data_IF_217427188876
#
_entry.id   IF_217427188876
#
_cell.length_a   1.000
_cell.length_b   1.000
_cell.length_c   1.000
_cell.angle_alpha   90.00
_cell.angle_beta   90.00
_cell.angle_gamma   90.00
#
_symmetry.space_group_name_H-M   'P 1'
#
loop_
_entity.id
_entity.type
_entity.pdbx_description
1 polymer ?
#
# COMPACT_ATOMS: atom_id res chain seq x y z
N UNK A 1 2.89 4.19 -23.46
CA UNK A 1 2.11 4.61 -22.03
C UNK A 1 1.42 6.08 -21.98
N UNK A 2 2.34 7.12 -23.18
CA UNK A 2 1.85 8.54 -23.05
C UNK A 2 0.34 8.40 -24.00
N UNK A 3 -0.61 7.74 -24.07
CA UNK A 3 -1.60 7.98 -24.84
C UNK A 3 -2.74 7.17 -24.95
N UNK A 4 -2.79 5.76 -24.18
CA UNK A 4 -3.35 4.92 -23.01
C UNK A 4 -3.06 5.38 -21.92
N UNK A 5 -2.32 6.34 -21.34
CA UNK A 5 -2.44 6.94 -20.07
C UNK A 5 -2.55 8.11 -20.51
N UNK A 6 -3.15 8.79 -22.00
CA UNK A 6 -3.99 10.09 -22.27
C UNK A 6 -5.52 9.64 -21.94
N UNK A 7 -6.43 8.47 -22.55
CA UNK A 7 -7.50 7.89 -21.93
C UNK A 7 -7.67 7.91 -20.70
N UNK A 8 -6.81 7.04 -19.60
CA UNK A 8 -7.39 7.10 -18.34
C UNK A 8 -6.76 8.12 -17.35
N UNK A 9 -5.36 8.83 -17.70
CA UNK A 9 -5.24 10.24 -17.04
C UNK A 9 -5.88 11.14 -17.43
N UNK A 10 -6.80 11.41 -18.84
CA UNK A 10 -7.65 12.14 -19.27
C UNK A 10 -9.13 11.75 -18.48
N UNK A 11 -9.32 10.54 -18.16
CA UNK A 11 -10.24 10.13 -17.38
C UNK A 11 -10.11 10.02 -15.97
N UNK A 12 -9.00 10.01 -14.99
CA UNK A 12 -8.37 10.21 -13.89
C UNK A 12 -8.67 11.58 -13.99
N UNK A 13 -7.98 12.72 -14.61
CA UNK A 13 -7.87 14.30 -14.44
C UNK A 13 -9.17 14.85 -15.04
N UNK A 14 -10.56 13.86 -15.58
CA UNK A 14 -11.75 14.23 -15.42
C UNK A 14 -11.76 14.02 -14.00
N UNK A 15 -12.01 12.78 -13.81
CA UNK A 15 -12.22 11.98 -12.45
C UNK A 15 -12.12 13.29 -11.36
N UNK A 16 -10.69 13.90 -11.14
CA UNK A 16 -10.28 15.10 -10.66
C UNK A 16 -11.01 16.43 -10.64
N UNK A 17 -10.67 16.62 -11.88
CA UNK A 17 -11.53 17.99 -11.99
C UNK A 17 -12.81 18.36 -12.01
N UNK A 18 -13.57 17.05 -12.30
CA UNK A 18 -14.81 16.76 -12.02
C UNK A 18 -15.34 16.72 -10.38
N UNK A 19 -14.40 16.34 -9.30
CA UNK A 19 -14.09 16.19 -8.25
C UNK A 19 -13.56 16.73 -7.63
N UNK A 20 -13.29 17.99 -8.51
CA UNK A 20 -12.14 19.43 -7.71
C UNK A 20 -13.56 20.01 -7.93
N UNK A 21 -13.93 20.46 -9.19
CA UNK A 21 -15.39 21.04 -9.18
C UNK A 21 -16.84 20.33 -8.46
N UNK A 22 -16.53 19.63 -8.51
CA UNK A 22 -18.00 18.78 -6.84
C UNK A 22 -17.77 18.87 -5.28
N UNK A 23 -16.11 19.11 -5.34
CA UNK A 23 -15.47 19.10 -4.00
C UNK A 23 -15.56 20.65 -3.52
N UNK A 24 -15.22 21.34 -4.49
CA UNK A 24 -15.87 23.22 -4.79
C UNK A 24 -17.06 23.63 -4.58
N UNK A 25 -18.13 22.75 -4.34
CA UNK A 25 -19.39 22.65 -3.94
C UNK A 25 -19.98 21.38 -2.57
N UNK A 26 -18.97 20.50 -2.35
CA UNK A 26 -19.41 19.68 -1.23
C UNK A 26 -17.98 19.31 -0.44
N UNK A 27 -18.33 20.97 0.63
CA UNK A 27 -17.73 19.91 2.03
C UNK A 27 -16.57 19.50 2.64
N UNK A 28 -15.33 19.31 2.04
CA UNK A 28 -14.62 18.62 2.58
C UNK A 28 -14.09 19.58 3.69
N UNK A 29 -13.94 20.96 4.44
CA UNK A 29 -13.75 21.57 5.32
C UNK A 29 -14.22 21.74 6.47
N UNK A 30 -15.66 20.82 6.22
CA UNK A 30 -16.32 20.98 7.73
C UNK A 30 -16.69 19.58 8.29
N UNK A 31 -16.19 18.55 7.78
CA UNK A 31 -16.08 17.06 8.46
C UNK A 31 -14.60 16.81 9.01
N UNK A 32 -13.84 17.65 8.69
CA UNK A 32 -12.58 17.91 9.33
C UNK A 32 -12.48 18.81 10.58
N UNK A 33 -13.18 19.55 10.69
CA UNK A 33 -13.08 20.42 12.06
C UNK A 33 -14.46 19.82 13.20
N UNK A 34 -15.24 19.43 12.82
CA UNK A 34 -16.12 18.23 13.69
C UNK A 34 -15.49 17.05 13.95
N UNK A 35 -14.22 16.16 13.87
CA UNK A 35 -13.41 15.60 14.09
C UNK A 35 -12.93 16.28 15.17
N UNK A 36 -12.13 17.35 14.90
CA UNK A 36 -11.92 17.84 15.79
C UNK A 36 -12.23 18.70 17.18
N UNK A 37 -12.81 18.90 17.07
CA UNK A 37 -14.00 19.35 17.98
C UNK A 37 -14.47 18.30 18.70
N UNK A 38 -14.59 17.19 18.40
CA UNK A 38 -14.88 15.85 19.32
C UNK A 38 -13.55 15.43 19.93
N UNK A 39 -12.19 15.88 19.72
CA UNK A 39 -11.49 15.78 20.72
C UNK A 39 -11.43 16.37 22.40
N UNK A 40 -12.39 17.16 22.58
CA UNK A 40 -12.18 18.64 23.41
C UNK A 40 -13.19 17.50 24.81
N UNK A 41 -13.81 16.28 24.62
CA UNK A 41 -14.41 15.83 26.05
C UNK A 41 -14.03 14.16 25.92
N UNK A 42 -12.42 13.79 25.93
CA UNK A 42 -11.96 12.43 26.14
C UNK A 42 -11.57 12.45 26.82
N UNK A 43 -11.86 11.87 27.88
CA UNK A 43 -10.78 11.11 29.44
C UNK A 43 -9.79 10.69 28.55
N UNK A 44 -8.27 11.02 28.64
CA UNK A 44 -7.30 10.18 27.88
C UNK A 44 -7.04 8.53 28.02
N UNK A 45 -7.72 8.26 27.31
CA UNK A 45 -7.44 6.15 27.34
C UNK A 45 -6.04 5.96 27.75
N UNK A 46 -5.83 5.63 28.71
CA UNK A 46 -4.88 5.39 29.49
C UNK A 46 -3.71 4.71 28.57
N UNK A 47 -2.45 5.11 27.91
CA UNK A 47 -1.47 5.81 27.15
C UNK A 47 -0.67 4.08 27.31
N UNK A 48 -0.69 3.62 28.68
CA UNK A 48 0.11 2.83 29.06
C UNK A 48 -0.13 0.86 29.18
N UNK A 49 -1.54 0.72 28.24
CA UNK A 49 -2.24 -0.55 28.14
C UNK A 49 -2.59 -0.70 27.51
N UNK A 50 -2.16 -1.89 27.07
CA UNK A 50 -2.49 -2.78 25.71
C UNK A 50 -4.15 -2.73 25.46
N UNK A 51 -4.60 -2.75 24.18
CA UNK A 51 -5.97 -2.45 23.74
C UNK A 51 -7.03 -3.66 24.22
N UNK A 52 -6.11 -4.77 24.67
CA UNK A 52 -6.87 -6.01 24.85
C UNK A 52 -6.01 -6.72 25.93
N UNK A 53 -7.13 -7.81 26.65
CA UNK A 53 -6.50 -8.83 27.83
C UNK A 53 -6.51 -10.26 27.32
N UNK A 54 -7.82 -10.43 26.65
CA UNK A 54 -7.84 -11.99 26.23
C UNK A 54 -6.48 -12.77 25.48
N UNK A 55 -6.11 -13.57 25.67
CA UNK A 55 -4.76 -14.67 25.14
C UNK A 55 -5.73 -15.27 24.07
N UNK A 56 -5.42 -14.91 22.53
CA UNK A 56 -5.99 -15.60 21.25
C UNK A 56 -5.23 -17.08 21.76
N UNK A 57 -4.20 -17.14 21.83
CA UNK A 57 -2.71 -18.17 21.33
C UNK A 57 -2.93 -19.25 22.14
N UNK A 58 -3.86 -18.91 23.67
CA UNK A 58 -4.04 -20.13 24.33
C UNK A 58 -2.74 -20.05 25.21
N UNK A 59 -2.49 -20.44 26.50
CA UNK A 59 -1.26 -20.64 27.17
C UNK A 59 -0.07 -21.56 26.29
N UNK A 60 1.46 -20.54 26.58
CA UNK A 60 2.07 -21.31 26.20
C UNK A 60 2.45 -22.44 27.01
N UNK A 61 2.15 -23.49 26.41
CA UNK A 61 2.77 -25.35 26.77
C UNK A 61 3.87 -25.27 26.38
N UNK A 62 4.44 -24.82 27.70
CA UNK A 62 6.23 -25.65 27.92
C UNK A 62 6.17 -26.93 27.89
N UNK A 63 6.11 -28.15 26.60
CA UNK A 63 6.05 -29.46 26.17
C UNK A 63 7.31 -29.74 27.36
N UNK A 64 6.81 -30.26 28.67
CA UNK A 64 7.74 -31.34 29.79
C UNK A 64 8.43 -32.26 29.18
N UNK A 65 9.57 -32.04 28.88
CA UNK A 65 10.42 -33.23 28.44
C UNK A 65 11.92 -32.82 28.46
N UNK A 66 12.47 -32.71 29.66
CA UNK A 66 14.15 -33.21 29.96
C UNK A 66 15.32 -33.32 28.40
N UNK A 67 16.11 -31.97 28.19
CA UNK A 67 17.19 -31.90 29.02
C UNK A 67 17.59 -30.47 28.11
N UNK A 68 18.67 -29.63 28.88
CA UNK A 68 19.16 -28.77 28.94
C UNK A 68 18.91 -27.70 28.06
N UNK A 69 17.71 -26.56 28.28
CA UNK A 69 17.56 -25.78 27.35
C UNK A 69 17.16 -24.54 28.71
N UNK A 70 18.42 -24.53 29.47
CA UNK A 70 17.78 -23.25 30.69
C UNK A 70 18.28 -21.71 29.30
N UNK A 71 16.98 -20.75 29.46
CA UNK A 71 16.95 -19.95 28.61
C UNK A 71 16.11 -20.04 27.69
N UNK A 72 15.42 -20.59 26.75
CA UNK A 72 14.63 -20.43 26.01
C UNK A 72 13.44 -19.30 25.64
N UNK A 73 13.91 -18.37 24.98
CA UNK A 73 13.16 -16.89 24.94
C UNK A 73 11.77 -17.24 24.64
N UNK A 74 10.95 -16.45 25.72
CA UNK A 74 9.74 -16.81 26.13
C UNK A 74 8.72 -16.49 24.68
N UNK A 75 9.10 -15.39 23.76
CA UNK A 75 9.11 -14.93 22.43
C UNK A 75 9.49 -15.54 21.62
N UNK A 76 10.08 -16.78 21.61
CA UNK A 76 10.60 -16.97 20.45
C UNK A 76 9.64 -17.43 19.07
N UNK A 77 8.43 -18.38 19.28
CA UNK A 77 7.56 -18.52 18.94
C UNK A 77 6.60 -17.70 18.13
N UNK A 78 6.54 -16.02 18.69
CA UNK A 78 5.98 -15.09 18.48
C UNK A 78 6.15 -14.31 17.15
N UNK A 79 7.49 -14.49 16.75
CA UNK A 79 8.35 -13.85 15.88
C UNK A 79 8.89 -14.53 14.77
N UNK A 80 8.96 -14.37 13.33
CA UNK A 80 9.87 -14.72 12.30
C UNK A 80 11.43 -15.43 12.50
N UNK A 81 11.50 -16.28 11.74
CA UNK A 81 13.28 -17.03 12.16
C UNK A 81 13.90 -16.13 12.05
N UNK A 82 13.62 -14.99 11.30
CA UNK A 82 14.86 -13.66 10.55
C UNK A 82 13.68 -12.65 9.98
N UNK A 83 14.70 -11.62 10.27
CA UNK A 83 14.11 -10.35 9.62
C UNK A 83 15.46 -9.65 8.91
N UNK A 84 15.08 -9.11 7.61
CA UNK A 84 15.92 -7.94 6.99
C UNK A 84 16.13 -6.78 7.57
N UNK A 85 17.55 -6.29 7.97
CA UNK A 85 17.37 -4.80 8.12
C UNK A 85 17.59 -3.94 7.11
N UNK A 86 17.14 -2.35 7.25
CA UNK A 86 17.59 -1.69 6.57
C UNK A 86 19.01 -1.40 5.94
N UNK A 87 19.98 -2.35 6.72
CA UNK A 87 21.22 -1.99 5.50
C UNK A 87 20.92 -3.70 4.53
N UNK A 88 20.21 -4.18 4.85
CA UNK A 88 19.74 -5.70 4.35
C UNK A 88 20.04 -6.43 4.63
N UNK A 89 20.57 -6.50 5.47
CA UNK A 89 21.68 -8.00 6.28
C UNK A 89 20.12 -8.38 6.63
N UNK A 90 20.65 -10.04 7.27
CA UNK A 90 19.80 -11.06 7.95
C UNK A 90 20.05 -10.81 9.08
N UNK A 91 19.17 -10.53 10.12
CA UNK A 91 19.38 -10.58 11.78
C UNK A 91 18.32 -11.71 11.89
N UNK A 92 19.16 -12.38 13.46
CA UNK A 92 17.78 -13.14 14.36
C UNK A 92 17.12 -11.94 15.06
N UNK A 93 16.21 -12.49 15.44
CA UNK A 93 14.99 -11.60 16.52
C UNK A 93 15.10 -11.55 17.70
N UNK A 94 16.22 -12.61 18.44
CA UNK A 94 16.71 -12.45 19.30
C UNK A 94 17.97 -11.13 19.67
N UNK A 95 18.13 -10.75 18.51
CA UNK A 95 19.28 -9.60 18.96
C UNK A 95 18.25 -8.17 19.06
N UNK A 96 17.14 -7.94 18.58
CA UNK A 96 16.68 -7.01 18.60
C UNK A 96 15.37 -6.69 18.63
N UNK A 97 14.12 -7.19 19.37
CA UNK A 97 12.69 -7.35 19.00
C UNK A 97 12.25 -5.59 18.44
N UNK A 98 12.67 -4.54 19.27
CA UNK A 98 12.22 -3.38 18.47
C UNK A 98 11.89 -3.03 17.63
N UNK A 99 13.43 -3.41 17.00
CA UNK A 99 13.83 -3.05 15.28
C UNK A 99 12.85 -3.84 14.31
N UNK A 100 13.08 -5.00 14.60
CA UNK A 100 11.80 -6.24 14.27
C UNK A 100 10.73 -5.73 14.16
N UNK A 101 9.77 -5.34 15.13
CA UNK A 101 8.62 -4.65 15.27
C UNK A 101 8.56 -3.34 14.87
N UNK A 102 9.34 -2.20 14.56
CA UNK A 102 9.49 -1.74 13.49
C UNK A 102 9.59 -1.59 12.48
N UNK A 103 10.20 -2.63 12.02
CA UNK A 103 9.95 -2.98 10.43
C UNK A 103 9.28 -3.78 10.08
N UNK A 104 8.45 -4.67 10.87
CA UNK A 104 7.25 -5.47 10.44
C UNK A 104 5.99 -4.25 10.16
N UNK A 105 6.03 -3.89 10.76
CA UNK A 105 5.01 -2.25 10.97
C UNK A 105 5.41 -1.01 10.10
N UNK A 106 5.62 -1.07 9.35
CA UNK A 106 6.98 -0.06 8.52
C UNK A 106 6.02 0.16 7.56
N UNK A 107 5.14 1.36 7.38
CA UNK A 107 4.59 2.01 6.71
C UNK A 107 4.72 2.96 6.25
N UNK A 108 6.38 3.74 6.19
CA UNK A 108 7.07 4.88 6.19
C UNK A 108 6.12 5.48 4.65
N UNK A 109 6.53 4.17 3.78
CA UNK A 109 5.96 4.48 2.16
C UNK A 109 5.06 5.25 1.99
N UNK A 110 4.10 4.63 2.83
CA UNK A 110 2.59 5.35 2.40
C UNK A 110 2.51 6.38 3.45
N UNK A 111 2.98 6.28 4.44
CA UNK A 111 2.50 7.74 5.01
C UNK A 111 3.50 9.04 4.39
N UNK A 112 4.35 8.89 3.99
CA UNK A 112 4.46 9.84 2.65
C UNK A 112 3.81 10.53 1.89
N UNK A 113 3.30 9.35 1.35
CA UNK A 113 1.49 10.15 -0.11
C UNK A 113 0.70 10.19 0.92
N UNK A 114 0.63 10.27 2.15
CA UNK A 114 -1.07 9.86 2.93
C UNK A 114 -2.22 11.13 2.46
N UNK A 115 -1.51 12.53 1.87
CA UNK A 115 -2.35 13.34 1.57
C UNK A 115 -3.01 13.06 -0.02
N UNK A 116 -2.52 12.10 -0.47
CA UNK A 116 -2.69 11.58 -2.00
C UNK A 116 -3.49 10.63 -1.74
N UNK A 117 -3.66 9.56 -0.62
CA UNK A 117 -4.28 8.27 -0.67
C UNK A 117 -5.84 7.84 -0.78
N UNK A 118 -6.49 9.27 -0.44
CA UNK A 118 -8.28 9.10 -0.58
C UNK A 118 -7.94 9.11 -2.55
N UNK A 119 -6.99 9.34 -3.35
CA UNK A 119 -7.46 8.84 -4.66
C UNK A 119 -7.33 7.40 -5.08
N UNK A 120 -6.43 6.55 -4.14
CA UNK A 120 -6.21 5.07 -4.13
C UNK A 120 -7.08 4.92 -3.72
N UNK A 121 -7.68 5.03 -2.82
CA UNK A 121 -9.03 4.15 -1.49
C UNK A 121 -9.64 5.23 -1.01
N UNK A 122 -10.72 4.76 -1.34
CA UNK A 122 -12.41 5.50 -0.31
C UNK A 122 -11.82 5.15 1.35
N UNK A 123 -11.93 6.04 2.14
CA UNK A 123 -12.72 5.58 3.81
C UNK A 123 -14.02 5.35 3.98
N UNK A 124 -13.57 4.11 3.41
CA UNK A 124 -14.44 2.63 4.23
C UNK A 124 -13.98 1.68 5.21
N UNK A 125 -14.64 1.09 5.92
CA UNK A 125 -14.26 -0.15 6.35
C UNK A 125 -13.89 -1.18 5.40
N UNK A 126 -12.77 -1.98 5.34
CA UNK A 126 -12.10 -3.30 4.35
C UNK A 126 -13.42 -3.63 4.20
N UNK A 127 -13.91 -4.53 2.96
CA UNK A 127 -14.81 -5.20 2.79
C UNK A 127 -14.06 -7.06 3.18
N UNK A 128 -14.82 -7.40 4.03
CA UNK A 128 -14.96 -9.19 4.19
C UNK A 128 -14.48 -9.76 3.56
N UNK A 129 -14.09 -11.00 3.69
CA UNK A 129 -13.28 -11.74 3.09
C UNK A 129 -13.96 -12.50 1.93
N UNK A 130 -15.28 -12.97 2.33
CA UNK A 130 -16.16 -13.69 1.20
C UNK A 130 -16.64 -12.37 0.23
N UNK A 131 -16.67 -11.18 0.69
CA UNK A 131 -16.91 -10.18 -0.78
C UNK A 131 -15.74 -9.95 -1.38
N UNK A 132 -14.26 -10.30 -0.78
CA UNK A 132 -13.34 -9.89 -1.82
C UNK A 132 -13.38 -11.33 -2.34
N UNK A 133 -13.66 -12.64 -1.59
CA UNK A 133 -13.69 -13.40 -2.77
C UNK A 133 -15.17 -13.07 -3.94
N UNK A 134 -16.10 -12.89 -4.04
CA UNK A 134 -17.48 -13.09 -4.39
C UNK A 134 -17.20 -11.94 -5.71
N UNK A 135 -16.27 -11.00 -5.37
CA UNK A 135 -15.77 -10.05 -6.12
C UNK A 135 -14.68 -10.73 -7.21
N UNK A 136 -14.49 -11.90 -7.08
CA UNK A 136 -13.42 -12.83 -8.23
C UNK A 136 -11.98 -12.36 -7.79
N UNK A 137 -11.74 -11.48 -6.69
CA UNK A 137 -10.38 -11.67 -6.00
C UNK A 137 -10.03 -12.51 -5.43
N UNK A 138 -8.56 -12.84 -6.03
CA UNK A 138 -7.95 -14.19 -4.87
C UNK A 138 -6.97 -13.18 -4.03
N UNK A 139 -7.55 -13.97 -2.74
CA UNK A 139 -6.45 -13.57 -1.79
C UNK A 139 -4.78 -13.74 -1.78
N UNK A 140 -4.07 -12.66 -1.75
CA UNK A 140 -2.32 -13.29 -1.82
C UNK A 140 -1.86 -12.81 -0.41
N UNK A 141 -0.57 -13.58 -0.21
CA UNK A 141 0.04 -13.57 1.06
C UNK A 141 0.76 -12.49 0.89
N UNK A 142 1.23 -11.31 1.48
CA UNK A 142 2.24 -10.20 1.49
C UNK A 142 2.87 -10.62 2.68
N UNK A 143 4.45 -10.37 3.03
CA UNK A 143 4.77 -9.48 4.69
C UNK A 143 5.13 -8.56 4.83
N UNK A 144 4.54 -7.30 3.64
CA UNK A 144 5.00 -6.21 3.52
C UNK A 144 3.64 -5.76 3.95
N UNK A 145 4.07 -4.91 5.32
CA UNK A 145 2.58 -4.10 6.04
C UNK A 145 2.13 -2.56 5.08
N UNK A 146 2.94 -2.56 4.41
CA UNK A 146 2.61 -1.52 3.57
C UNK A 146 1.64 -1.87 2.00
N UNK A 147 1.56 -3.16 1.86
CA UNK A 147 1.05 -3.80 0.99
C UNK A 147 -0.25 -4.68 1.31
N UNK A 148 -0.36 -4.40 2.48
CA UNK A 148 -1.72 -5.02 3.36
C UNK A 148 -3.00 -4.43 2.71
N UNK A 149 -3.96 -4.87 1.97
CA UNK A 149 -5.31 -4.38 1.43
C UNK A 149 -5.32 -3.50 0.51
N UNK A 150 -3.70 -3.78 -0.21
CA UNK A 150 -3.53 -3.01 -1.56
C UNK A 150 -4.27 -4.48 -2.73
N UNK A 151 -5.22 -3.84 -3.83
CA UNK A 151 -5.75 -4.70 -5.02
C UNK A 151 -5.16 -4.48 -6.18
N UNK A 152 -5.03 -5.46 -6.75
CA UNK A 152 -4.96 -5.27 -8.53
C UNK A 152 -6.28 -6.13 -9.18
N UNK A 153 -6.38 -5.69 -10.70
CA UNK A 153 -7.46 -6.75 -11.09
C UNK A 153 -7.51 -8.34 -10.81
N UNK A 154 -8.14 -8.92 -10.12
CA UNK A 154 -8.50 -10.48 -9.93
C UNK A 154 -7.33 -10.66 -8.59
N UNK A 155 -6.72 -9.61 -7.75
CA UNK A 155 -6.02 -10.28 -6.31
C UNK A 155 -6.39 -8.85 -5.40
N UNK A 156 -5.73 -9.50 -4.67
CA UNK A 156 -5.77 -8.55 -3.34
C UNK A 156 -4.71 -9.41 -2.08
N UNK A 157 -3.57 -8.29 -2.00
CA UNK A 157 -2.87 -8.72 -0.85
C UNK A 157 -3.17 -8.08 0.25
N UNK A 158 -2.94 -9.50 1.16
CA UNK A 158 -3.40 -9.45 2.81
C UNK A 158 -1.67 -9.81 3.71
N UNK A 159 -1.45 -9.28 4.41
CA UNK A 159 -0.48 -9.60 5.26
C UNK A 159 -1.08 -10.25 6.35
N UNK A 160 -0.41 -11.64 6.62
CA UNK A 160 -0.97 -12.25 7.77
C UNK A 160 -1.07 -11.99 8.98
N UNK A 161 -1.82 -12.28 9.71
CA UNK A 161 -1.72 -11.58 11.40
C UNK A 161 -0.45 -12.34 12.45
N UNK A 162 0.60 -11.56 12.43
CA UNK A 162 1.28 -11.75 13.04
C UNK A 162 1.40 -12.24 14.92
N UNK A 163 1.70 -12.95 14.97
CA UNK A 163 1.22 -13.68 16.40
C UNK A 163 1.75 -13.06 17.48
N UNK A 164 2.68 -11.92 17.82
CA UNK A 164 3.23 -11.50 18.24
C UNK A 164 2.20 -9.91 19.14
N UNK A 165 1.15 -9.86 17.96
CA UNK A 165 0.32 -8.80 17.98
C UNK A 165 -1.25 -9.00 18.48
N UNK A 166 -1.06 -10.31 18.99
CA UNK A 166 -2.33 -11.06 19.57
C UNK A 166 -1.85 -11.56 20.70
N UNK A 167 -0.34 -10.76 21.71
CA UNK A 167 -0.22 -11.13 22.24
C UNK A 167 -0.06 -10.05 23.91
N UNK A 168 -0.59 -9.49 24.50
CA UNK A 168 -0.73 -8.56 25.33
C UNK A 168 0.22 -8.20 25.75
N UNK A 169 0.85 -8.73 26.24
CA UNK A 169 2.68 -8.62 26.92
C UNK A 169 3.63 -7.83 25.69
N UNK A 170 3.63 -8.30 24.45
CA UNK A 170 4.08 -7.38 23.54
C UNK A 170 3.70 -5.75 23.69
N UNK A 171 2.62 -5.39 23.60
CA UNK A 171 2.33 -4.49 23.48
C UNK A 171 2.26 -3.58 24.81
N UNK A 172 2.19 -3.82 26.02
CA UNK A 172 2.62 -3.14 27.52
C UNK A 172 4.44 -3.22 27.29
N UNK A 173 5.05 -3.90 26.42
CA UNK A 173 6.58 -3.72 26.38
C UNK A 173 7.13 -3.29 25.57
N UNK A 174 6.95 -3.01 24.08
CA UNK A 174 7.03 -2.83 23.23
C UNK A 174 6.40 -1.53 22.30
N UNK A 175 4.97 -1.39 22.57
CA UNK A 175 4.03 -0.46 21.77
C UNK A 175 3.73 0.61 22.67
N UNK A 176 3.19 0.12 23.86
CA UNK A 176 2.69 0.90 24.84
C UNK A 176 3.85 2.16 25.27
N UNK A 177 3.44 3.39 25.31
CA UNK A 177 4.20 5.03 25.87
C UNK A 177 4.83 4.06 27.57
N UNK A 178 6.12 4.44 27.70
CA UNK A 178 6.44 4.00 29.35
C UNK A 178 6.11 5.37 29.93
N UNK A 179 6.11 5.27 31.12
CA UNK A 179 5.69 6.05 32.09
C UNK A 179 6.58 7.52 32.09
N UNK A 180 7.36 7.78 31.60
CA UNK A 180 8.59 8.23 31.95
C UNK A 180 8.20 8.98 30.64
N UNK A 181 7.14 8.66 29.38
CA UNK A 181 7.15 9.03 28.27
C UNK A 181 6.76 10.54 28.27
N UNK A 182 7.38 12.07 27.38
CA UNK A 182 6.48 12.93 27.36
C UNK A 182 4.98 13.18 26.70
N UNK A 183 4.86 12.32 26.41
CA UNK A 183 3.41 11.52 25.34
C UNK A 183 2.54 12.05 26.26
N UNK A 184 2.75 11.74 27.44
CA UNK A 184 1.73 11.67 28.75
C UNK A 184 1.11 12.63 29.08
N UNK A 185 1.86 14.04 28.98
CA UNK A 185 1.90 15.11 29.41
C UNK A 185 1.20 15.77 28.24
N UNK A 186 -0.27 16.22 28.08
CA UNK A 186 -0.66 16.68 26.78
C UNK A 186 0.08 18.36 26.96
N UNK A 187 -0.03 18.75 25.81
CA UNK A 187 -0.04 20.52 26.03
C UNK A 187 1.36 20.91 25.43
N UNK A 188 2.52 20.74 24.27
CA UNK A 188 2.92 21.97 23.95
C UNK A 188 2.62 22.90 22.91
N UNK A 189 1.57 23.93 23.11
CA UNK A 189 0.90 24.68 22.42
C UNK A 189 1.61 25.71 21.41
N UNK A 190 2.98 25.46 21.69
CA UNK A 190 3.75 26.59 21.01
C UNK A 190 4.09 25.61 19.30
N UNK A 191 3.64 24.38 18.84
CA UNK A 191 4.11 24.06 17.68
C UNK A 191 3.01 23.03 17.28
N UNK A 192 1.94 23.06 16.68
CA UNK A 192 0.99 22.40 16.42
C UNK A 192 0.74 20.77 15.68
N UNK A 193 2.09 20.27 16.36
CA UNK A 193 2.02 18.76 15.79
C UNK A 193 2.12 18.13 17.43
N UNK A 194 1.33 17.61 17.59
CA UNK A 194 1.49 16.45 18.79
C UNK A 194 2.85 16.13 18.55
N UNK A 195 3.31 15.95 19.67
CA UNK A 195 4.81 15.37 19.69
C UNK A 195 4.16 14.01 20.37
N UNK A 196 4.66 13.15 19.12
CA UNK A 196 4.40 11.11 19.53
C UNK A 196 5.28 11.09 19.28
N UNK A 197 6.13 10.01 20.38
CA UNK A 197 6.79 8.99 20.54
C UNK A 197 7.24 7.92 19.48
N UNK A 198 8.31 7.45 19.21
CA UNK A 198 8.48 6.08 17.97
C UNK A 198 7.06 5.22 18.42
N UNK A 199 7.28 4.59 19.68
CA UNK A 199 6.36 3.65 20.16
C UNK A 199 5.15 3.82 20.09
N UNK A 200 4.03 4.67 20.29
CA UNK A 200 2.90 5.76 20.16
C UNK A 200 2.64 5.52 18.63
N UNK A 201 3.47 6.13 17.94
CA UNK A 201 3.65 5.89 16.03
C UNK A 201 2.98 3.94 16.02
N UNK A 202 3.73 3.18 16.08
CA UNK A 202 3.72 1.66 16.09
C UNK A 202 2.66 1.28 16.37
N UNK A 203 2.12 1.68 17.75
CA UNK A 203 0.56 1.32 18.43
C UNK A 203 -0.47 1.70 17.53
N UNK A 204 -0.51 2.87 17.08
CA UNK A 204 -1.61 3.59 16.01
C UNK A 204 -1.66 2.73 14.82
N UNK A 205 -0.35 2.07 14.31
CA UNK A 205 -0.13 1.19 13.24
C UNK A 205 -1.03 -0.66 13.29
N UNK A 206 -0.38 -0.90 14.59
CA UNK A 206 -0.56 -2.10 15.31
C UNK A 206 -2.13 -1.76 15.61
N UNK A 207 -2.39 -0.97 16.19
CA UNK A 207 -4.00 -0.72 16.48
C UNK A 207 -5.40 -1.03 15.01
N UNK A 208 -4.68 -0.26 13.91
CA UNK A 208 -5.12 0.27 12.66
C UNK A 208 -5.26 -1.07 11.80
N UNK A 209 -4.16 -1.84 12.33
CA UNK A 209 -3.72 -3.53 11.56
C UNK A 209 -4.51 -3.95 12.09
N UNK A 210 -5.00 -4.24 13.79
CA UNK A 210 -6.03 -4.99 14.18
C UNK A 210 -7.58 -4.73 13.79
N UNK A 211 -7.60 -3.35 13.13
CA UNK A 211 -9.15 -2.76 12.85
C UNK A 211 -9.29 -3.24 11.25
N UNK A 212 -8.43 -3.77 10.59
CA UNK A 212 -8.25 -4.00 9.01
C UNK A 212 -8.97 -5.80 9.17
N UNK A 213 -8.07 -6.23 10.04
CA UNK A 213 -8.94 -7.73 10.48
C UNK A 213 -10.05 -7.64 11.13
N UNK A 214 -10.36 -7.05 12.14
CA UNK A 214 -11.44 -6.84 12.42
C UNK A 214 -12.65 -6.67 11.48
N UNK A 215 -12.64 -5.55 10.34
CA UNK A 215 -13.21 -5.53 9.71
C UNK A 215 -13.47 -6.85 8.11
N UNK A 216 -12.31 -7.31 7.62
CA UNK A 216 -11.90 -8.44 6.95
C UNK A 216 -13.17 -9.22 7.78
N UNK A 217 -12.87 -10.51 8.85
CA UNK A 217 -13.18 -11.30 9.51
C UNK A 217 -14.57 -10.77 10.40
N UNK A 218 -16.28 -10.36 9.73
CA UNK A 218 -17.11 -10.27 9.92
C UNK A 218 -18.03 -11.34 10.56
N UNK A 219 -18.07 -12.14 9.57
CA UNK A 219 -18.84 -13.79 10.03
C UNK A 219 -18.23 -15.14 10.16
N UNK A 220 -18.50 -15.74 10.82
CA UNK A 220 -17.31 -17.11 10.89
C UNK A 220 -17.13 -17.94 9.46
N UNK A 221 -18.44 -17.33 8.42
CA UNK A 221 -17.72 -17.95 7.39
C UNK A 221 -16.49 -17.56 6.75
N UNK A 222 -15.79 -16.32 7.17
CA UNK A 222 -15.00 -15.11 7.33
C UNK A 222 -13.54 -15.75 7.75
N UNK A 223 -14.29 -15.99 9.04
CA UNK A 223 -13.57 -16.89 9.77
C UNK A 223 -12.37 -18.00 9.49
N UNK A 224 -13.31 -19.22 8.94
CA UNK A 224 -12.83 -20.36 8.29
C UNK A 224 -12.63 -20.17 7.04
N UNK A 225 -12.68 -18.85 6.11
CA UNK A 225 -11.98 -18.96 5.22
C UNK A 225 -10.51 -18.03 5.75
N UNK A 226 -10.34 -17.28 6.66
CA UNK A 226 -9.32 -16.63 6.87
C UNK A 226 -8.26 -17.62 7.41
N UNK A 227 -8.37 -18.48 8.15
CA UNK A 227 -7.88 -20.36 8.45
C UNK A 227 -7.59 -20.69 7.50
N UNK A 228 -8.28 -21.45 6.64
CA UNK A 228 -8.04 -21.74 5.16
C UNK A 228 -7.42 -20.98 4.37
N UNK A 229 -6.44 -19.89 4.43
CA UNK A 229 -5.46 -18.94 3.38
C UNK A 229 -5.19 -18.08 4.66
N UNK A 230 -4.34 -19.29 5.19
CA UNK A 230 -3.47 -18.75 6.51
C UNK A 230 -3.09 -17.58 6.89
N UNK A 231 -4.26 -16.68 6.88
CA UNK A 231 -4.14 -15.57 7.22
C UNK A 231 -4.45 -15.26 9.08
N UNK A 232 -4.73 -16.75 9.70
CA UNK A 232 -4.68 -16.23 10.81
C UNK A 232 -3.51 -17.76 11.41
N UNK A 233 -3.04 -17.50 12.59
CA UNK A 233 -2.71 -18.58 12.92
C UNK A 233 -3.40 -19.69 13.58
N UNK A 234 -2.92 -21.10 12.83
CA UNK A 234 -3.58 -22.22 12.67
C UNK A 234 -3.99 -22.95 14.06
N UNK A 235 -3.20 -22.47 15.01
CA UNK A 235 -3.47 -23.23 16.44
C UNK A 235 -4.29 -22.15 17.11
N UNK A 236 -5.49 -22.77 17.97
CA UNK A 236 -5.69 -21.85 19.21
C UNK A 236 -6.99 -21.27 19.31
N UNK A 237 -6.94 -20.61 17.81
CA UNK A 237 -7.96 -19.23 18.15
C UNK A 237 -9.65 -20.30 18.00
N UNK A 238 -10.42 -19.92 18.09
CA UNK A 238 -11.54 -20.14 18.19
C UNK A 238 -12.94 -18.93 17.56
N UNK A 239 -13.40 -19.03 17.36
CA UNK A 239 -14.95 -17.74 17.26
C UNK A 239 -14.84 -17.11 18.20
N UNK A 240 -15.37 -17.63 18.80
CA UNK A 240 -15.77 -17.41 20.51
C UNK A 240 -14.67 -16.45 20.95
N UNK A 241 -13.14 -16.76 20.71
CA UNK A 241 -12.20 -15.54 21.31
C UNK A 241 -12.12 -14.60 20.52
N UNK A 242 -12.66 -14.95 18.98
CA UNK A 242 -12.15 -13.61 18.09
C UNK A 242 -13.19 -12.55 18.07
N UNK A 243 -14.70 -13.06 18.80
CA UNK A 243 -15.70 -12.15 18.83
C UNK A 243 -15.24 -11.27 20.23
N UNK A 244 -14.79 -12.03 21.49
CA UNK A 244 -14.46 -11.62 22.75
C UNK A 244 -13.10 -10.49 22.36
N UNK A 245 -12.14 -10.74 21.60
CA UNK A 245 -11.10 -9.66 21.07
C UNK A 245 -11.97 -8.70 20.60
N UNK A 246 -12.52 -8.92 19.05
CA UNK A 246 -13.11 -7.87 18.18
C UNK A 246 -14.02 -6.61 19.03
N UNK A 247 -14.61 -7.16 20.46
CA UNK A 247 -15.20 -6.61 21.21
C UNK A 247 -14.57 -5.49 21.97
N UNK A 248 -13.10 -6.27 22.24
CA UNK A 248 -12.41 -5.11 23.56
C UNK A 248 -11.56 -4.55 22.21
N UNK A 249 -11.34 -4.67 21.36
CA UNK A 249 -10.52 -3.29 20.66
C UNK A 249 -11.48 -2.05 20.26
N UNK A 250 -12.75 -2.11 20.98
CA UNK A 250 -13.28 -0.69 20.85
C UNK A 250 -13.94 -0.32 19.24
N UNK A 251 -14.37 -0.92 18.37
CA UNK A 251 -14.46 -0.62 17.00
C UNK A 251 -15.10 0.73 16.66
N UNK A 252 -15.69 0.98 17.55
CA UNK A 252 -16.76 2.16 17.31
C UNK A 252 -15.88 3.37 17.31
N UNK A 253 -14.86 3.24 18.52
CA UNK A 253 -14.39 4.46 18.86
C UNK A 253 -12.92 4.48 18.43
N UNK A 254 -12.10 3.64 17.60
CA UNK A 254 -10.87 3.13 17.56
C UNK A 254 -10.37 4.82 16.56
N UNK A 255 -10.88 5.28 16.04
CA UNK A 255 -10.35 6.25 14.95
C UNK A 255 -9.59 7.64 15.29
N UNK A 256 -9.58 8.14 16.15
CA UNK A 256 -8.50 8.39 16.72
C UNK A 256 -7.19 7.98 17.05
N UNK A 257 -7.18 6.55 17.78
CA UNK A 257 -6.24 6.00 18.24
C UNK A 257 -5.45 5.28 17.04
N UNK A 258 -5.73 5.35 15.29
CA UNK A 258 -5.13 4.48 14.20
C UNK A 258 -4.44 5.48 13.78
N UNK A 259 -3.30 4.75 12.84
CA UNK A 259 -2.74 5.59 12.07
C UNK A 259 -4.12 5.71 10.48
N UNK A 260 -3.72 7.05 10.08
CA UNK A 260 -4.19 7.89 9.28
C UNK A 260 -4.29 7.21 7.66
N UNK A 261 -3.26 6.13 7.69
CA UNK A 261 -3.50 5.26 6.66
C UNK A 261 -4.66 4.29 6.56
N UNK A 262 -4.89 3.47 8.26
CA UNK A 262 -6.02 2.86 7.88
C UNK A 262 -7.22 3.40 8.05
N UNK A 263 -7.40 4.47 7.58
CA UNK A 263 -8.84 5.09 7.26
C UNK A 263 -9.32 4.39 5.94
N UNK A 264 -8.01 4.76 4.93
CA UNK A 264 -8.27 4.08 3.55
C UNK A 264 -7.74 3.10 3.46
N UNK A 265 -8.83 1.96 3.52
CA UNK A 265 -8.52 -0.09 3.89
C UNK A 265 -8.60 -0.04 2.83
N UNK A 266 -9.33 -0.45 1.46
CA UNK A 266 -8.85 -1.17 0.27
C UNK A 266 -7.78 0.12 -0.71
N UNK A 267 -6.68 -0.37 -1.79
CA UNK A 267 -6.19 0.59 -2.06
C UNK A 267 -5.57 -0.35 -3.19
N UNK A 268 -6.07 0.61 -4.21
CA UNK A 268 -6.09 0.36 -5.48
C UNK A 268 -4.59 0.49 -6.16
N UNK A 269 -3.77 -0.61 -6.83
CA UNK A 269 -2.81 -0.46 -7.11
C UNK A 269 -1.76 0.32 -8.23
N UNK A 270 -2.83 0.22 -9.08
CA UNK A 270 -3.09 1.20 -10.23
C UNK A 270 -3.11 2.65 -10.06
N UNK A 271 -3.76 3.11 -9.12
CA UNK A 271 -4.10 4.36 -8.70
C UNK A 271 -2.69 5.08 -7.54
N UNK A 272 -2.29 4.05 -6.95
CA UNK A 272 -1.19 4.29 -6.24
C UNK A 272 0.43 3.90 -6.87
N UNK A 273 -0.07 3.95 -7.95
CA UNK A 273 1.46 3.62 -9.13
C UNK A 273 1.13 5.34 -9.46
N UNK A 274 0.20 5.83 -9.88
CA UNK A 274 0.17 7.03 -10.97
C UNK A 274 0.37 8.03 -9.37
N UNK A 275 -0.06 8.03 -7.96
CA UNK A 275 0.40 9.03 -6.97
C UNK A 275 1.86 8.97 -7.33
N UNK A 276 2.54 7.93 -6.82
CA UNK A 276 4.29 7.44 -7.23
C UNK A 276 4.50 8.28 -8.35
N UNK A 277 4.51 7.77 -9.30
CA UNK A 277 4.77 8.12 -10.54
C UNK A 277 4.91 10.02 -10.15
N UNK A 278 3.69 10.83 -10.20
CA UNK A 278 2.87 11.98 -9.76
C UNK A 278 4.16 12.71 -9.06
N UNK A 279 4.45 12.37 -7.80
CA UNK A 279 4.00 13.32 -6.75
C UNK A 279 5.87 12.53 -6.23
N UNK A 280 6.43 11.71 -6.84
CA UNK A 280 7.87 11.07 -6.17
C UNK A 280 8.76 10.97 -7.37
N UNK A 281 7.83 11.35 -8.70
CA UNK A 281 9.26 11.21 -10.05
C UNK A 281 10.13 9.65 -10.36
N UNK A 282 9.21 8.61 -9.33
CA UNK A 282 9.31 7.36 -9.48
C UNK A 282 8.98 6.36 -10.63
N UNK A 283 9.74 6.20 -11.64
CA UNK A 283 9.23 5.44 -12.45
C UNK A 283 8.93 4.16 -12.00
N UNK A 284 9.50 3.75 -11.27
CA UNK A 284 9.41 2.15 -10.88
C UNK A 284 8.07 1.95 -9.86
N UNK A 285 7.38 3.29 -9.65
CA UNK A 285 5.71 3.07 -8.89
C UNK A 285 5.76 2.28 -7.68
N UNK A 286 4.99 1.92 -6.98
CA UNK A 286 4.40 1.32 -5.33
C UNK A 286 5.38 0.02 -5.60
N UNK A 287 5.08 -0.36 -6.51
CA UNK A 287 5.73 -2.46 -6.45
C UNK A 287 6.72 -2.35 -7.57
N UNK A 288 8.06 -2.59 -7.45
CA UNK A 288 8.93 -2.71 -8.34
C UNK A 288 8.73 -4.25 -8.86
N UNK A 289 7.71 -4.61 -9.76
CA UNK A 289 7.42 -5.70 -10.23
C UNK A 289 7.80 -6.03 -11.42
N UNK A 290 8.98 -6.70 -11.52
CA UNK A 290 9.78 -6.96 -12.43
C UNK A 290 9.06 -7.51 -13.83
N UNK A 291 7.93 -8.05 -13.61
CA UNK A 291 6.75 -9.06 -15.10
C UNK A 291 6.21 -7.94 -15.97
N UNK A 292 6.80 -6.73 -15.63
CA UNK A 292 5.67 -5.48 -16.60
C UNK A 292 6.43 -5.21 -17.92
N UNK A 293 7.73 -5.77 -18.02
CA UNK A 293 8.07 -5.02 -19.34
C UNK A 293 7.35 -5.64 -20.13
N UNK A 294 6.60 -6.82 -20.28
CA UNK A 294 5.81 -7.37 -21.00
C UNK A 294 4.64 -7.24 -21.39
N UNK A 295 3.85 -6.67 -20.12
CA UNK A 295 2.64 -5.80 -19.97
C UNK A 295 2.42 -4.22 -20.40
N UNK A 296 3.82 -3.98 -20.20
CA UNK A 296 3.99 -2.65 -20.61
C UNK A 296 4.07 -2.71 -22.39
N UNK A 297 4.65 -3.13 -22.92
CA UNK A 297 4.35 -3.50 -24.62
C UNK A 297 2.97 -3.83 -24.68
N UNK A 298 2.68 -5.32 -24.37
CA UNK A 298 1.23 -5.34 -25.07
C UNK A 298 -0.03 -4.44 -24.57
N UNK A 299 -0.40 -3.75 -23.79
CA UNK A 299 -1.43 -2.78 -23.14
C UNK A 299 -0.92 -1.73 -23.95
N UNK A 300 0.12 -1.18 -24.26
CA UNK A 300 0.49 0.30 -25.26
C UNK A 300 0.48 -0.38 -26.81
N UNK A 301 1.00 -1.66 -26.91
CA UNK A 301 1.30 -1.95 -28.43
C UNK A 301 -0.40 -2.30 -28.63
N UNK A 302 -1.52 -2.97 -28.06
CA UNK A 302 -2.56 -3.20 -28.35
C UNK A 302 -3.21 -1.87 -28.63
N UNK A 303 -3.04 -0.90 -28.01
CA UNK A 303 -4.05 0.44 -28.39
C UNK A 303 -3.87 1.57 -29.54
N UNK A 304 -2.23 0.93 -29.69
CA UNK A 304 -1.60 1.48 -31.05
C UNK A 304 -1.86 0.98 -32.36
N UNK A 305 -2.15 -0.63 -32.35
CA UNK A 305 -2.71 -1.30 -33.32
C UNK A 305 -4.20 -0.67 -33.35
N UNK A 306 -4.45 -1.11 -32.84
CA UNK A 306 -6.42 -0.18 -32.59
C UNK A 306 -6.47 0.76 -33.24
N UNK A 307 -5.58 2.14 -32.81
CA UNK A 307 -5.33 3.53 -33.22
C UNK A 307 -5.44 3.34 -34.91
N UNK A 308 -4.30 2.35 -35.36
CA UNK A 308 -3.55 2.63 -36.39
C UNK A 308 -4.71 1.36 -37.57
N UNK A 309 -5.17 0.74 -36.82
CA UNK A 309 -6.23 -0.21 -37.72
C UNK A 309 -7.69 1.04 -38.25
N UNK A 310 -7.80 1.81 -37.30
CA UNK A 310 -9.06 2.72 -36.99
C UNK A 310 -8.68 4.06 -38.23
N UNK A 311 -7.20 4.40 -38.06
CA UNK A 311 -7.13 5.73 -39.00
C UNK A 311 -6.67 5.25 -40.20
N UNK A 312 -5.91 3.79 -40.66
CA UNK A 312 -5.96 3.13 -42.38
C UNK A 312 -7.75 2.76 -42.51
N UNK A 313 -8.71 2.63 -41.72
CA UNK A 313 -10.01 2.52 -42.28
C UNK A 313 -10.47 3.78 -42.53
N UNK A 314 -10.10 4.96 -42.19
CA UNK A 314 -10.81 6.44 -42.02
C UNK A 314 -9.87 6.80 -43.62
N UNK A 315 -8.43 6.43 -43.65
CA UNK A 315 -7.53 6.73 -45.16
C UNK A 315 -8.47 6.30 -46.36
N UNK A 316 -8.60 4.58 -46.11
CA UNK A 316 -9.85 3.74 -46.78
C UNK A 316 -10.54 4.86 -47.57
N UNK A 317 -11.85 5.51 -46.47
CA UNK A 317 -12.79 5.84 -47.19
C UNK A 317 -12.48 7.10 -47.92
N UNK A 318 -11.13 7.83 -46.93
CA UNK A 318 -10.69 9.43 -47.87
C UNK A 318 -10.66 8.86 -49.06
N UNK A 319 -9.58 7.89 -49.38
CA UNK A 319 -9.30 7.85 -50.74
C UNK A 319 -10.35 7.52 -51.69
N UNK A 320 -11.39 7.39 -51.23
CA UNK A 320 -12.84 6.82 -51.88
C UNK A 320 -13.12 8.00 -52.39
N UNK A 321 -13.08 8.94 -51.39
CA UNK A 321 -13.85 10.10 -51.39
C UNK A 321 -13.20 10.92 -52.45
N UNK A 322 -11.70 11.14 -52.38
CA UNK A 322 -10.87 11.95 -53.43
C UNK A 322 -11.11 11.57 -54.76
N UNK A 323 -11.50 9.94 -54.83
CA UNK A 323 -12.11 9.82 -56.23
C UNK A 323 -13.26 9.96 -56.82
N UNK A 324 -13.96 10.61 -56.15
CA UNK A 324 -15.35 10.77 -56.55
C UNK A 324 -15.20 12.93 -57.61
N UNK A 325 -16.30 12.91 -58.41
CA UNK A 325 -15.87 14.47 -58.42
C UNK A 325 -16.29 15.52 -58.05
N UNK A 326 -16.96 15.15 -56.95
CA UNK A 326 -17.63 16.08 -56.40
C UNK A 326 -17.44 16.98 -54.88
N UNK A 327 -16.35 15.82 -54.46
CA UNK A 327 -15.25 16.07 -53.41
C UNK A 327 -13.55 15.98 -53.42
N UNK A 328 -13.56 16.20 -54.74
CA UNK A 328 -11.96 15.83 -55.42
C UNK A 328 -12.13 17.33 -56.14
N UNK A 329 -12.78 18.11 -56.60
CA UNK A 329 -12.56 19.71 -56.89
C UNK A 329 -13.02 20.63 -55.46
N UNK A 330 -13.65 20.14 -54.16
CA UNK A 330 -13.24 20.76 -53.02
C UNK A 330 -12.21 20.97 -52.59
N UNK A 331 -11.63 22.19 -52.82
CA UNK A 331 -10.45 22.81 -51.69
C UNK A 331 -10.02 22.43 -50.24
N UNK A 332 -11.55 22.43 -49.60
CA UNK A 332 -11.49 22.37 -48.39
C UNK A 332 -10.86 20.86 -48.15
N UNK A 333 -11.94 19.87 -48.51
CA UNK A 333 -11.63 18.41 -48.59
C UNK A 333 -10.24 17.86 -49.15
N UNK A 334 -9.61 18.60 -49.94
CA UNK A 334 -7.95 18.44 -50.30
C UNK A 334 -7.30 18.95 -49.52
N UNK A 335 -7.15 19.63 -48.57
CA UNK A 335 -6.51 20.16 -47.67
C UNK A 335 -6.75 19.51 -46.21
N UNK A 336 -7.99 19.22 -46.06
CA UNK A 336 -8.35 17.91 -44.68
C UNK A 336 -7.68 16.96 -44.84
N UNK A 337 -7.56 16.34 -46.45
CA UNK A 337 -7.34 15.23 -46.74
C UNK A 337 -5.74 15.15 -46.98
N UNK A 338 -4.93 16.01 -46.91
CA UNK A 338 -3.69 15.94 -46.85
C UNK A 338 -3.10 16.18 -45.45
N UNK A 339 -3.91 17.23 -44.46
CA UNK A 339 -3.36 17.20 -43.10
C UNK A 339 -3.91 15.80 -42.23
N UNK A 340 -4.46 15.27 -42.42
CA UNK A 340 -4.75 14.03 -42.07
C UNK A 340 -3.72 12.99 -42.60
N UNK A 341 -3.49 12.76 -43.37
CA UNK A 341 -2.57 12.11 -44.38
C UNK A 341 -1.31 11.85 -43.47
N UNK A 342 -0.92 13.18 -43.51
CA UNK A 342 0.52 13.77 -42.47
C UNK A 342 0.56 13.46 -41.09
N UNK A 343 -0.80 13.48 -40.48
CA UNK A 343 -0.82 13.57 -38.91
C UNK A 343 -1.41 11.36 -38.99
N UNK A 344 -1.14 11.11 -40.20
CA UNK A 344 -1.66 9.32 -40.21
C UNK A 344 0.00 8.67 -39.94
N UNK A 345 0.78 9.52 -40.34
CA UNK A 345 1.82 9.12 -40.52
C UNK A 345 2.70 9.57 -39.62
N UNK A 346 2.85 11.04 -39.25
CA UNK A 346 3.59 11.05 -37.87
C UNK A 346 3.03 11.10 -36.77
N UNK A 347 1.83 10.80 -36.39
CA UNK A 347 1.00 10.56 -35.43
C UNK A 347 1.54 9.36 -34.62
N UNK A 348 1.53 8.05 -34.93
CA UNK A 348 1.69 6.76 -35.05
C UNK A 348 3.48 6.37 -34.71
N UNK A 349 4.21 7.36 -35.46
CA UNK A 349 5.95 7.61 -35.10
C UNK A 349 6.05 8.14 -33.81
N UNK A 350 5.71 9.44 -33.45
CA UNK A 350 6.24 10.45 -32.78
C UNK A 350 5.43 9.10 -31.30
N UNK A 351 4.28 8.77 -31.50
CA UNK A 351 3.65 8.02 -30.15
C UNK A 351 4.82 6.54 -30.08
N UNK A 352 5.31 5.91 -30.87
CA UNK A 352 6.30 5.07 -30.63
C UNK A 352 7.35 5.55 -30.37
N UNK A 353 7.77 6.97 -30.76
CA UNK A 353 9.22 7.33 -30.30
C UNK A 353 9.13 7.61 -28.86
N UNK A 354 8.13 8.45 -28.31
CA UNK A 354 7.38 8.68 -27.02
C UNK A 354 7.67 7.96 -26.00
N UNK A 355 7.28 6.82 -26.21
CA UNK A 355 7.05 5.57 -25.70
C UNK A 355 8.53 4.89 -25.44
N UNK A 356 9.47 4.47 -26.79
CA UNK A 356 10.91 4.45 -26.65
C UNK A 356 11.75 5.21 -25.25
N UNK A 357 10.98 6.64 -26.08
CA UNK A 357 11.89 7.22 -24.88
C UNK A 357 11.66 6.97 -23.23
N UNK A 358 10.45 6.91 -23.16
CA UNK A 358 9.93 6.39 -21.57
C UNK A 358 10.27 5.60 -20.98
N UNK A 359 10.42 4.32 -22.16
CA UNK A 359 10.79 2.94 -21.56
C UNK A 359 12.64 3.02 -21.03
N UNK A 360 13.55 4.30 -22.24
CA UNK A 360 14.58 3.81 -21.74
C UNK A 360 14.95 5.01 -20.70
N UNK A 361 13.87 5.94 -20.38
CA UNK A 361 14.24 6.58 -18.94
C UNK A 361 13.98 5.75 -17.65
N UNK A 362 12.85 5.18 -17.91
CA UNK A 362 12.35 3.74 -16.66
C UNK A 362 14.02 3.18 -16.35
N UNK A 363 14.22 2.46 -17.53
CA UNK A 363 15.33 1.25 -17.46
C UNK A 363 16.43 1.87 -17.30
N UNK A 364 17.26 3.31 -17.45
CA UNK A 364 18.34 3.96 -17.11
C UNK A 364 17.97 3.97 -15.44
N UNK A 365 16.78 4.34 -15.57
CA UNK A 365 16.16 5.01 -13.48
C UNK A 365 16.50 3.71 -12.98
N UNK A 366 16.07 2.48 -13.45
CA UNK A 366 15.91 0.88 -12.35
C UNK A 366 17.57 0.51 -12.52
N UNK A 367 18.29 0.48 -13.68
CA UNK A 367 19.91 0.51 -13.86
C UNK A 367 20.49 1.20 -12.65
N UNK A 368 20.38 2.20 -12.91
CA UNK A 368 20.95 3.45 -11.87
C UNK A 368 20.51 3.78 -10.47
N UNK A 369 19.65 3.27 -9.76
CA UNK A 369 19.13 2.77 -8.42
C UNK A 369 19.51 1.11 -8.20
N UNK A 370 19.65 0.83 -9.06
CA UNK A 370 20.24 -0.57 -8.55
C UNK A 370 21.76 -0.85 -8.16
N UNK A 371 22.52 -0.28 -9.34
CA UNK A 371 24.12 0.21 -9.05
C UNK A 371 24.25 0.85 -7.79
N UNK A 372 23.24 2.22 -7.58
CA UNK A 372 23.77 2.47 -6.27
C UNK A 372 23.19 1.63 -4.69
N UNK A 373 22.18 0.81 -4.86
CA UNK A 373 22.38 -0.10 -4.08
C UNK A 373 23.54 -0.83 -3.31
N UNK A 374 23.88 -1.33 -4.91
CA UNK A 374 25.03 -2.50 -5.01
C UNK A 374 26.11 -1.70 -4.41
N UNK A 375 26.40 -0.42 -5.01
CA UNK A 375 27.79 0.40 -4.16
C UNK A 375 27.68 0.17 -2.59
N UNK A 376 26.71 0.77 -2.55
CA UNK A 376 26.29 1.38 -0.70
C UNK A 376 26.47 -0.49 -0.21
N UNK A 377 26.18 -1.54 -0.87
CA UNK A 377 26.17 -2.77 -0.23
C UNK A 377 27.52 -3.24 -0.09
N UNK A 378 28.30 -3.29 -0.85
CA UNK A 378 29.96 -3.30 -0.94
C UNK A 378 30.78 -2.69 0.02
N UNK A 379 30.43 -1.40 0.25
CA UNK A 379 30.60 -0.41 0.90
C UNK A 379 30.53 -0.76 2.65
N UNK A 380 29.14 -1.28 2.67
CA UNK A 380 28.70 -1.91 4.18
C UNK A 380 29.59 -3.16 4.38
N UNK A 381 30.19 -4.03 3.44
CA UNK A 381 30.43 -5.04 3.32
C UNK A 381 32.29 -5.13 3.69
N UNK A 382 32.73 -3.95 3.43
CA UNK A 382 33.90 -3.47 3.68
C UNK A 382 34.41 -3.06 4.94
N UNK A 383 33.34 -2.40 5.44
CA UNK A 383 32.82 -1.67 6.94
C UNK A 383 32.98 -2.64 8.08
N UNK A 384 32.10 -3.91 7.87
CA UNK A 384 32.03 -5.21 8.55
C UNK A 384 33.33 -6.44 8.60
N UNK A 385 33.87 -5.63 7.53
CA UNK A 385 35.59 -7.07 7.62
C UNK A 385 36.38 -5.91 8.53
N UNK A 386 36.39 -4.68 8.13
CA UNK A 386 37.49 -4.12 9.25
C UNK A 386 37.22 -4.15 10.41
N UNK A 387 35.73 -4.00 11.15
CA UNK A 387 35.31 -3.99 12.41
C UNK A 387 36.13 -5.71 13.14
N UNK A 388 35.43 -6.30 12.12
CA UNK A 388 36.06 -7.85 12.34
C UNK A 388 37.45 -8.11 12.88
N UNK A 389 38.32 -7.24 11.60
CA UNK A 389 39.53 -7.66 11.80
C UNK A 389 39.80 -6.40 13.47
N UNK A 390 39.74 -5.72 13.46
CA UNK A 390 39.97 -5.19 14.49
C UNK A 390 39.88 -5.44 15.90
N UNK A 391 39.13 -6.70 16.24
CA UNK A 391 38.34 -7.14 17.14
C UNK A 391 39.19 -8.45 17.47
#
# INVERSE_FOLDING_TARGET
MLIAVGADAFQFCQSILVLSLSSLQTNVRMKQTSVYSAVKERKPKNMSSAPFTIQLLGPIKQDGANHSIDKLDPYLNLFPASYCTQSHDLASPSDNYTALIASELDIQRLNRIHRWLWVAGTAVPARSLHDQLSRGREVVITEAMDMHLVWTTGKVYIKPLPRFLLEPTIWTEYLCCQDTCKCISRLDYNNGQPMECERRKLYKVALGFLYSYAALIRHESDFLLAKDRYLLPSCGISWFNWIAFVKQLDTEHIYPDINPRFHHKELRLSRLNYIYYFTQLSPAGFLRRWDRYSTFFHMNLGWLAATTVYIAVVLTAMQVGLATETLAKNSTFQSASYGFTVFSILGPLVCVGLIVVAFVCMLVFNTSHTIAQMRKREGHFGTQRENRGTS
#
